data_IF_763013619742
#
_entry.id   IF_763013619742
#
_cell.length_a   1.000
_cell.length_b   1.000
_cell.length_c   1.000
_cell.angle_alpha   90.00
_cell.angle_beta   90.00
_cell.angle_gamma   90.00
#
_symmetry.space_group_name_H-M   'P 1'
#
loop_
_entity.id
_entity.type
_entity.pdbx_description
1 polymer ?
#
# COMPACT_ATOMS: atom_id res chain seq x y z
N UNK A 1 -10.75 22.54 48.20
CA UNK A 1 -9.65 22.37 47.96
C UNK A 1 -9.38 22.42 46.66
N UNK A 2 -9.08 23.03 45.83
CA UNK A 2 -8.35 22.58 44.11
C UNK A 2 -7.58 21.93 43.74
N UNK A 3 -7.97 20.76 42.77
CA UNK A 3 -7.41 19.76 42.68
C UNK A 3 -7.06 20.05 41.07
N UNK A 4 -5.92 19.85 40.79
CA UNK A 4 -5.81 20.15 39.19
C UNK A 4 -5.14 18.57 38.61
N UNK A 5 -5.33 18.24 37.90
CA UNK A 5 -5.40 16.81 37.43
C UNK A 5 -4.70 16.94 35.82
N UNK A 6 -3.58 16.63 35.09
CA UNK A 6 -2.85 16.76 34.19
C UNK A 6 -3.32 15.03 33.72
N UNK A 7 -4.55 15.11 32.41
CA UNK A 7 -5.01 14.29 31.64
C UNK A 7 -3.96 14.37 30.32
N UNK A 8 -3.66 12.99 29.67
CA UNK A 8 -3.06 12.91 28.74
C UNK A 8 -4.27 11.97 28.18
N UNK A 9 -4.59 12.68 27.11
CA UNK A 9 -5.66 12.73 25.74
C UNK A 9 -4.99 11.59 25.28
N UNK A 10 -5.65 10.07 24.95
CA UNK A 10 -5.39 9.28 23.92
C UNK A 10 -5.07 9.69 22.76
N UNK A 11 -4.00 9.16 21.87
CA UNK A 11 -3.68 9.34 20.76
C UNK A 11 -4.57 8.90 19.96
N UNK A 12 -5.55 8.79 18.63
CA UNK A 12 -6.30 8.77 17.93
C UNK A 12 -7.81 8.92 18.15
N UNK A 13 -8.15 10.49 19.44
CA UNK A 13 -8.95 10.69 19.60
C UNK A 13 -9.70 11.16 18.34
N UNK A 14 -10.97 10.62 18.30
CA UNK A 14 -12.12 11.11 16.58
C UNK A 14 -11.82 12.67 17.11
N UNK A 15 -11.98 13.55 16.02
CA UNK A 15 -12.47 14.82 16.14
C UNK A 15 -13.55 14.78 16.90
N UNK A 16 -14.25 16.12 17.22
CA UNK A 16 -15.38 16.47 18.12
C UNK A 16 -14.82 17.43 19.69
N UNK A 17 -16.68 18.07 20.00
CA UNK A 17 -16.54 18.26 20.96
C UNK A 17 -16.35 17.24 22.31
N UNK A 18 -15.32 17.15 23.26
CA UNK A 18 -15.45 15.67 24.44
C UNK A 18 -16.02 17.01 25.60
N UNK A 19 -17.18 16.42 26.69
CA UNK A 19 -16.89 16.61 27.91
C UNK A 19 -16.22 15.70 29.06
N UNK A 20 -15.22 16.38 29.73
CA UNK A 20 -14.81 15.84 30.66
C UNK A 20 -15.42 15.46 31.59
N UNK A 21 -15.48 15.07 32.70
CA UNK A 21 -15.74 15.23 34.46
C UNK A 21 -15.19 14.52 35.08
N UNK A 22 -15.30 15.00 36.09
CA UNK A 22 -14.44 13.85 37.50
C UNK A 22 -15.31 13.61 38.18
N UNK A 23 -15.29 12.03 38.49
CA UNK A 23 -15.70 11.84 39.51
C UNK A 23 -15.13 11.39 41.04
N UNK A 24 -15.69 11.61 41.69
CA UNK A 24 -15.62 11.54 43.03
C UNK A 24 -15.77 10.53 44.15
N UNK A 25 -15.57 9.19 44.67
CA UNK A 25 -16.11 8.28 45.14
C UNK A 25 -17.36 7.86 44.79
N UNK A 26 -17.52 8.01 43.50
CA UNK A 26 -18.82 7.91 41.99
C UNK A 26 -20.45 8.22 42.53
N UNK A 27 -19.92 9.11 43.79
CA UNK A 27 -21.22 10.01 43.88
C UNK A 27 -21.29 11.30 43.61
N UNK A 28 -20.10 12.15 43.61
CA UNK A 28 -19.93 13.72 43.50
C UNK A 28 -19.20 13.96 41.69
N UNK A 29 -20.50 14.44 41.50
CA UNK A 29 -19.40 14.59 39.89
C UNK A 29 -18.92 16.48 39.58
N UNK A 30 -18.00 16.38 39.14
CA UNK A 30 -17.93 17.98 39.16
C UNK A 30 -18.75 18.55 37.34
N UNK A 31 -18.22 19.92 37.41
CA UNK A 31 -18.70 20.77 36.08
C UNK A 31 -17.77 19.99 35.54
N UNK A 32 -19.04 20.15 34.32
CA UNK A 32 -18.00 19.63 32.95
C UNK A 32 -16.83 20.67 32.33
N UNK A 33 -15.68 19.80 31.99
CA UNK A 33 -15.11 20.98 31.25
C UNK A 33 -14.96 20.49 29.93
N UNK A 34 -15.22 21.52 28.99
CA UNK A 34 -15.48 20.68 27.00
C UNK A 34 -14.05 20.70 26.83
N UNK A 35 -13.74 20.47 25.93
CA UNK A 35 -12.16 20.49 25.07
C UNK A 35 -13.41 20.14 23.46
N UNK A 36 -12.45 21.28 22.55
CA UNK A 36 -12.94 20.24 21.07
C UNK A 36 -11.60 20.13 20.31
N UNK A 37 -11.56 18.61 20.29
CA UNK A 37 -10.39 18.24 19.70
C UNK A 37 -10.09 18.17 18.07
N UNK A 38 -9.20 19.57 17.16
CA UNK A 38 -9.44 19.71 16.30
C UNK A 38 -8.53 19.17 15.69
N UNK A 39 -8.81 18.31 14.78
CA UNK A 39 -7.14 17.49 13.77
C UNK A 39 -7.25 18.71 12.67
N UNK A 40 -5.85 19.39 12.35
CA UNK A 40 -5.39 20.46 11.26
C UNK A 40 -5.00 19.78 10.31
N UNK A 41 -5.03 19.78 8.72
CA UNK A 41 -3.92 19.42 8.10
C UNK A 41 -2.71 19.48 8.50
N UNK A 42 -1.91 18.73 8.48
CA UNK A 42 -2.22 17.79 7.00
C UNK A 42 -2.15 16.29 8.05
N UNK A 43 -2.32 16.27 9.19
CA UNK A 43 -3.08 14.87 9.96
C UNK A 43 -4.60 15.00 9.62
N UNK A 44 -4.57 13.78 9.23
CA UNK A 44 -6.57 13.28 8.79
C UNK A 44 -6.48 12.09 9.86
N UNK A 45 -7.98 12.19 10.43
CA UNK A 45 -8.22 10.86 11.18
C UNK A 45 -8.95 10.02 9.96
N UNK A 46 -8.54 8.93 10.55
CA UNK A 46 -9.32 7.62 10.11
C UNK A 46 -10.10 6.87 10.86
N UNK A 47 -11.60 6.82 10.16
CA UNK A 47 -12.22 6.47 10.96
C UNK A 47 -12.37 5.06 11.57
N UNK A 48 -12.31 4.33 10.11
CA UNK A 48 -11.96 2.60 10.11
C UNK A 48 -10.81 2.41 11.21
N UNK A 49 -9.65 3.19 11.38
CA UNK A 49 -8.15 3.04 12.07
C UNK A 49 -8.39 3.57 13.42
N UNK A 50 -9.21 4.40 13.71
CA UNK A 50 -9.51 4.87 15.40
C UNK A 50 -8.25 5.44 15.40
N UNK A 51 -7.58 6.18 13.97
CA UNK A 51 -6.17 6.93 14.70
C UNK A 51 -5.87 8.14 13.64
N UNK A 52 -5.10 8.70 14.01
CA UNK A 52 -4.93 10.14 13.54
C UNK A 52 -3.15 9.98 12.71
N UNK A 53 -3.39 9.81 11.17
CA UNK A 53 -2.26 9.93 10.31
C UNK A 53 -1.64 11.14 9.70
N UNK A 54 -0.30 11.77 9.46
CA UNK A 54 -0.26 12.56 8.36
C UNK A 54 -0.10 11.97 7.07
N UNK A 55 -0.88 12.78 6.52
CA UNK A 55 -0.98 12.76 4.97
C UNK A 55 0.45 12.54 3.95
N UNK A 56 1.16 13.18 4.20
CA UNK A 56 2.33 13.10 3.60
C UNK A 56 3.49 11.80 3.50
N UNK A 57 3.41 11.58 4.49
CA UNK A 57 4.04 10.42 4.61
C UNK A 57 3.71 8.95 3.82
N UNK A 58 1.98 8.53 3.89
CA UNK A 58 2.07 7.76 3.25
C UNK A 58 2.17 7.59 1.49
N UNK A 59 2.01 9.33 1.29
CA UNK A 59 1.30 9.98 0.00
C UNK A 59 3.17 9.79 -0.86
N UNK A 60 4.01 10.44 0.26
CA UNK A 60 5.18 10.40 -0.42
C UNK A 60 5.95 8.56 -0.89
N UNK A 61 5.61 7.75 0.32
CA UNK A 61 6.03 6.56 0.46
C UNK A 61 5.38 5.83 -0.87
N UNK A 62 4.16 5.78 -1.11
CA UNK A 62 3.21 5.35 -1.95
C UNK A 62 3.63 5.74 -3.72
N UNK A 63 3.93 6.76 -3.48
CA UNK A 63 4.44 7.41 -4.57
C UNK A 63 5.63 6.78 -5.52
N UNK A 64 6.84 7.03 -4.62
CA UNK A 64 7.80 6.24 -4.71
C UNK A 64 7.95 4.80 -5.17
N UNK A 65 7.22 3.69 -4.00
CA UNK A 65 6.35 3.00 -4.35
C UNK A 65 6.15 2.27 -5.72
N UNK A 66 4.74 3.19 -5.75
CA UNK A 66 4.27 3.34 -7.27
C UNK A 66 4.85 3.21 -8.50
N UNK A 67 5.86 4.22 -8.72
CA UNK A 67 7.04 5.01 -9.85
C UNK A 67 8.09 2.90 -9.58
N UNK A 68 8.38 2.77 -8.82
CA UNK A 68 9.30 1.05 -8.86
C UNK A 68 7.96 0.00 -9.42
N UNK A 69 7.11 0.07 -8.99
CA UNK A 69 5.67 -1.36 -9.01
C UNK A 69 5.50 -0.97 -10.24
N UNK A 70 5.64 -0.29 -10.92
CA UNK A 70 4.76 0.08 -12.66
C UNK A 70 6.16 -0.59 -13.46
N UNK A 71 7.97 0.21 -12.81
CA UNK A 71 8.63 -0.77 -13.55
C UNK A 71 8.75 -2.30 -13.49
N UNK A 72 8.56 -2.44 -12.54
CA UNK A 72 8.78 -4.05 -12.59
C UNK A 72 7.25 -4.97 -12.78
N UNK A 73 5.91 -3.66 -13.08
CA UNK A 73 4.77 -4.81 -13.96
C UNK A 73 3.81 -5.25 -12.57
N UNK A 74 4.35 -4.73 -11.08
CA UNK A 74 3.58 -5.34 -10.45
C UNK A 74 2.78 -4.14 -9.54
N UNK A 75 2.74 -3.58 -10.01
CA UNK A 75 1.89 -1.97 -9.28
C UNK A 75 1.98 -2.05 -8.16
N UNK A 76 3.26 -2.47 -7.65
CA UNK A 76 3.49 -2.03 -6.07
C UNK A 76 2.77 -2.46 -4.60
N UNK A 77 1.55 -3.06 -5.33
CA UNK A 77 0.59 -3.43 -4.46
C UNK A 77 1.21 -4.32 -3.28
N UNK A 78 1.95 -5.43 -4.02
CA UNK A 78 2.76 -6.65 -2.79
C UNK A 78 4.01 -5.86 -1.96
N UNK A 79 4.61 -4.99 -2.82
CA UNK A 79 5.63 -3.86 -1.17
C UNK A 79 5.07 -3.19 -0.62
N UNK A 80 3.83 -2.62 -1.26
CA UNK A 80 3.16 -1.34 -0.38
C UNK A 80 2.49 -2.52 1.02
N UNK A 81 2.02 -3.52 0.73
CA UNK A 81 1.44 -3.92 1.99
C UNK A 81 2.10 -4.09 3.48
N UNK A 82 3.64 -5.04 2.83
CA UNK A 82 4.57 -5.17 4.53
C UNK A 82 4.74 -3.87 4.49
N UNK A 83 4.68 -2.96 3.64
CA UNK A 83 5.53 -1.51 4.04
C UNK A 83 4.78 -0.71 4.86
N UNK A 84 3.59 -0.66 4.40
CA UNK A 84 2.36 0.35 5.42
C UNK A 84 2.07 -0.66 6.56
N UNK A 85 2.15 -1.72 6.68
CA UNK A 85 2.19 -2.24 8.14
C UNK A 85 3.03 -2.23 9.28
N UNK A 86 4.50 -2.44 8.54
CA UNK A 86 5.90 -1.84 8.97
C UNK A 86 5.84 -0.42 9.83
N UNK A 87 5.71 0.46 8.99
CA UNK A 87 5.99 1.90 9.09
C UNK A 87 5.02 2.33 9.99
N UNK A 88 3.19 2.24 9.32
CA UNK A 88 1.90 1.96 10.31
C UNK A 88 1.64 1.32 11.40
N UNK A 89 2.19 0.86 11.67
CA UNK A 89 1.34 -0.03 12.99
C UNK A 89 0.14 0.32 13.50
N UNK A 90 -0.38 1.34 14.00
CA UNK A 90 -1.54 1.70 13.71
C UNK A 90 -2.49 1.30 12.99
N UNK A 91 -2.21 1.14 12.20
CA UNK A 91 -3.03 0.90 11.09
C UNK A 91 -3.60 -0.88 10.75
N UNK A 92 -4.84 -1.82 11.08
CA UNK A 92 -5.35 -2.53 11.01
C UNK A 92 -4.81 -3.10 8.92
N UNK A 93 -4.12 -4.34 9.47
CA UNK A 93 -4.23 -4.61 7.96
C UNK A 93 -5.49 -5.35 6.88
N UNK A 94 -6.65 -4.86 7.33
CA UNK A 94 -7.33 -5.26 6.75
C UNK A 94 -7.79 -3.56 6.01
N UNK A 95 -7.46 -2.40 6.99
CA UNK A 95 -7.21 -1.51 5.93
C UNK A 95 -6.43 -1.01 5.33
N UNK A 96 -5.01 -1.72 5.51
CA UNK A 96 -3.92 -1.34 4.59
C UNK A 96 -4.51 -2.07 3.29
N UNK A 97 -4.72 -3.15 3.55
CA UNK A 97 -5.12 -4.33 1.92
C UNK A 97 -6.74 -3.82 1.10
N UNK A 98 -7.26 -3.22 2.02
CA UNK A 98 -8.19 -2.85 0.95
C UNK A 98 -8.28 -1.22 0.23
N UNK A 99 -7.47 -0.38 1.14
CA UNK A 99 -6.94 1.23 0.91
C UNK A 99 -5.55 0.71 -0.06
N UNK A 100 -4.65 -0.45 -0.64
CA UNK A 100 -3.74 -0.68 -1.07
C UNK A 100 -4.73 -1.15 -2.96
N UNK A 101 -5.73 -2.42 -2.64
CA UNK A 101 -6.14 -2.52 -3.87
C UNK A 101 -6.37 -1.68 -4.54
N UNK A 102 -7.37 -0.77 -4.59
CA UNK A 102 -7.72 0.31 -5.47
C UNK A 102 -6.44 1.06 -5.83
N UNK A 103 -5.81 1.57 -4.94
CA UNK A 103 -4.49 2.08 -5.50
C UNK A 103 -3.54 1.66 -6.74
N UNK A 104 -3.72 0.03 -6.45
CA UNK A 104 -2.73 -0.59 -7.24
C UNK A 104 -3.43 -0.61 -8.43
N UNK A 105 -4.67 -0.45 -8.74
CA UNK A 105 -5.76 -0.43 -9.91
C UNK A 105 -5.17 0.85 -10.78
N UNK A 106 -5.43 1.81 -10.73
CA UNK A 106 -4.74 3.02 -10.61
C UNK A 106 -3.16 3.42 -11.33
N UNK A 107 -2.37 2.69 -10.78
CA UNK A 107 -1.08 2.41 -10.77
C UNK A 107 -0.76 1.65 -12.22
N UNK A 108 -1.74 0.42 -11.96
CA UNK A 108 -1.78 -0.35 -13.19
C UNK A 108 -2.37 0.67 -14.56
N UNK A 109 -3.41 0.72 -14.36
CA UNK A 109 -4.25 1.46 -15.60
C UNK A 109 -2.84 2.52 -16.40
N UNK A 110 -2.23 3.69 -15.63
CA UNK A 110 -1.21 4.38 -16.28
C UNK A 110 -0.50 3.22 -16.90
N UNK A 111 0.00 2.34 -16.54
CA UNK A 111 1.02 1.23 -17.19
C UNK A 111 0.54 0.81 -17.98
N UNK A 112 -0.68 0.28 -18.67
CA UNK A 112 -1.87 -0.33 -19.24
C UNK A 112 -1.10 0.54 -20.42
N UNK A 113 -1.98 1.90 -20.04
CA UNK A 113 -2.35 3.01 -21.50
C UNK A 113 -0.83 3.12 -21.62
N UNK A 114 0.26 3.28 -20.86
CA UNK A 114 1.69 3.61 -21.29
C UNK A 114 2.24 2.82 -22.44
N UNK A 115 2.22 1.10 -21.75
CA UNK A 115 2.46 -0.02 -22.64
C UNK A 115 1.70 0.05 -23.65
N UNK A 116 0.27 0.02 -24.00
CA UNK A 116 -0.74 0.09 -24.80
C UNK A 116 -0.17 1.01 -26.44
N UNK A 117 0.29 2.43 -25.67
CA UNK A 117 0.90 3.21 -26.81
C UNK A 117 2.01 2.53 -27.41
N UNK A 118 2.93 1.87 -26.61
CA UNK A 118 4.10 1.97 -27.31
C UNK A 118 4.00 0.21 -28.19
N UNK A 119 2.68 -0.57 -28.28
CA UNK A 119 2.38 -1.71 -28.66
C UNK A 119 3.02 -2.78 -28.32
N UNK A 120 3.61 -2.73 -27.25
CA UNK A 120 4.56 -3.40 -26.22
C UNK A 120 3.50 -4.67 -25.66
N UNK A 121 1.77 -4.65 -25.34
CA UNK A 121 1.11 -5.61 -24.61
C UNK A 121 0.74 -6.51 -25.39
N UNK A 122 0.88 -7.92 -25.38
CA UNK A 122 0.11 -9.63 -25.75
C UNK A 122 -1.07 -9.47 -25.08
N UNK A 123 -1.75 -8.63 -25.79
CA UNK A 123 -3.59 -9.20 -25.44
C UNK A 123 -4.27 -10.55 -25.11
N UNK A 124 -3.81 -11.33 -26.02
CA UNK A 124 -4.13 -12.34 -25.81
C UNK A 124 -3.39 -13.13 -24.53
N UNK A 125 -2.55 -13.44 -24.11
CA UNK A 125 -1.62 -13.72 -23.12
C UNK A 125 -2.23 -13.06 -21.94
N UNK A 126 -2.12 -11.65 -21.71
CA UNK A 126 -2.63 -10.57 -20.95
C UNK A 126 -4.26 -11.28 -20.49
N UNK A 127 -4.89 -11.50 -21.28
CA UNK A 127 -6.43 -12.47 -21.06
C UNK A 127 -6.57 -13.32 -20.47
N UNK A 128 -5.55 -14.18 -20.75
CA UNK A 128 -5.34 -15.59 -20.64
C UNK A 128 -5.09 -15.56 -18.85
N UNK A 129 -4.36 -14.78 -18.65
CA UNK A 129 -3.50 -14.54 -17.22
C UNK A 129 -4.72 -14.19 -16.29
N UNK A 130 -5.14 -12.72 -17.14
CA UNK A 130 -6.15 -11.79 -16.43
C UNK A 130 -7.73 -12.77 -15.55
N UNK A 131 -8.13 -13.74 -17.02
CA UNK A 131 -9.22 -14.39 -16.64
C UNK A 131 -8.46 -15.60 -15.24
N UNK A 132 -7.39 -16.14 -15.29
CA UNK A 132 -7.00 -16.98 -14.29
C UNK A 132 -6.76 -16.38 -12.58
N UNK A 133 -6.01 -15.13 -12.84
CA UNK A 133 -6.46 -14.38 -11.82
C UNK A 133 -7.59 -13.28 -11.00
N UNK A 134 -8.65 -13.74 -11.82
CA UNK A 134 -10.45 -13.08 -11.40
C UNK A 134 -10.45 -14.61 -10.67
N UNK A 135 -9.88 -15.65 -10.83
CA UNK A 135 -10.61 -16.97 -10.29
C UNK A 135 -10.12 -16.51 -8.63
N UNK A 136 -8.07 -15.66 -9.10
CA UNK A 136 -7.17 -15.94 -7.36
C UNK A 136 -8.46 -14.68 -6.53
N UNK A 137 -8.20 -13.59 -7.25
CA UNK A 137 -9.34 -12.81 -6.53
C UNK A 137 -10.68 -13.22 -5.34
N UNK A 138 -11.51 -13.67 -6.43
CA UNK A 138 -12.48 -14.15 -5.61
C UNK A 138 -11.77 -15.97 -4.22
N UNK A 139 -10.90 -16.49 -4.45
CA UNK A 139 -10.66 -17.34 -3.63
C UNK A 139 -9.03 -16.71 -2.52
N UNK A 140 -8.55 -15.69 -2.57
CA UNK A 140 -8.07 -14.97 -1.92
C UNK A 140 -8.36 -14.80 -0.56
N UNK A 141 -10.01 -14.04 -0.83
CA UNK A 141 -9.68 -13.02 0.68
C UNK A 141 -10.32 -14.29 1.08
N UNK A 142 -11.45 -15.08 0.81
CA UNK A 142 -11.25 -16.60 1.52
C UNK A 142 -10.64 -17.05 2.11
N UNK A 143 -9.34 -17.48 1.82
CA UNK A 143 -8.29 -18.19 2.56
C UNK A 143 -7.79 -17.02 3.34
N UNK A 144 -7.95 -16.08 3.28
CA UNK A 144 -7.41 -14.27 4.15
C UNK A 144 -7.60 -15.28 5.83
N UNK A 145 -9.46 -15.26 5.38
CA UNK A 145 -9.91 -15.63 7.03
C UNK A 145 -9.67 -16.74 8.09
N UNK A 146 -9.40 -17.39 7.01
CA UNK A 146 -8.83 -19.02 7.41
C UNK A 146 -7.42 -18.92 8.05
N UNK A 147 -6.19 -17.64 7.94
CA UNK A 147 -5.11 -17.53 7.78
C UNK A 147 -5.01 -16.48 9.28
N UNK A 148 -4.50 -17.08 10.08
CA UNK A 148 -3.99 -15.96 11.01
C UNK A 148 -2.08 -14.80 10.63
N UNK A 149 -2.56 -13.66 11.38
CA UNK A 149 -1.82 -12.40 10.52
C UNK A 149 -0.62 -12.75 10.15
N UNK A 150 0.25 -13.37 11.67
CA UNK A 150 1.36 -14.20 11.90
C UNK A 150 1.68 -15.16 10.71
N UNK A 151 0.50 -16.24 10.51
CA UNK A 151 0.94 -17.46 9.77
C UNK A 151 1.10 -16.62 8.67
N UNK A 152 0.28 -15.65 8.18
CA UNK A 152 -0.08 -14.79 6.65
C UNK A 152 1.32 -14.31 6.75
N UNK A 153 1.92 -13.63 7.79
CA UNK A 153 3.43 -12.67 7.41
C UNK A 153 4.62 -13.58 7.17
N UNK A 154 4.95 -15.14 7.82
CA UNK A 154 5.33 -15.81 8.01
C UNK A 154 5.71 -16.65 6.65
N UNK A 155 4.46 -16.90 6.05
CA UNK A 155 4.38 -17.45 4.84
C UNK A 155 5.06 -16.44 3.25
N UNK A 156 4.67 -15.41 3.99
CA UNK A 156 4.59 -14.25 2.99
C UNK A 156 6.39 -13.53 2.65
N UNK A 157 7.18 -14.05 4.05
CA UNK A 157 8.28 -13.65 3.88
C UNK A 157 9.07 -14.41 3.40
N UNK A 158 8.56 -16.05 3.36
CA UNK A 158 8.97 -17.38 2.88
C UNK A 158 9.17 -16.69 1.29
N UNK A 159 7.76 -16.37 0.58
CA UNK A 159 7.87 -16.38 -0.50
C UNK A 159 8.90 -14.60 -0.86
N UNK A 160 8.63 -14.28 -0.45
CA UNK A 160 9.68 -13.06 -0.62
C UNK A 160 11.17 -13.30 -0.73
N UNK A 161 11.33 -14.19 0.38
CA UNK A 161 12.86 -14.60 -0.18
C UNK A 161 13.36 -16.05 -1.03
N UNK A 162 12.87 -15.97 -1.71
CA UNK A 162 12.90 -17.62 -2.61
C UNK A 162 12.61 -16.04 -3.99
N UNK A 163 11.68 -15.08 -4.20
CA UNK A 163 11.79 -14.61 -4.84
C UNK A 163 12.75 -13.88 -5.24
N UNK A 164 13.26 -13.25 -4.02
CA UNK A 164 14.68 -12.25 -4.29
C UNK A 164 15.60 -13.03 -4.51
N UNK A 165 15.89 -14.37 -3.91
CA UNK A 165 17.29 -15.22 -4.39
C UNK A 165 17.01 -15.22 -5.77
N UNK A 166 15.68 -15.69 -6.39
CA UNK A 166 15.42 -15.69 -7.53
C UNK A 166 16.12 -14.94 -8.99
N UNK A 167 15.60 -13.77 -7.96
CA UNK A 167 15.52 -12.40 -8.75
C UNK A 167 17.17 -12.61 -8.79
N UNK A 168 17.45 -12.15 -7.57
CA UNK A 168 19.62 -12.61 -7.32
C UNK A 168 20.08 -12.96 -8.55
N UNK A 169 19.77 -14.18 -8.72
CA UNK A 169 20.31 -15.16 -9.73
C UNK A 169 20.33 -15.14 -11.31
N UNK A 170 19.17 -14.32 -11.74
CA UNK A 170 18.44 -13.79 -12.75
C UNK A 170 19.24 -12.73 -13.01
N UNK A 171 20.12 -12.18 -12.23
CA UNK A 171 20.43 -10.58 -12.41
C UNK A 171 22.28 -10.65 -12.56
N UNK A 172 22.86 -11.93 -11.96
CA UNK A 172 24.08 -12.05 -12.37
C UNK A 172 24.39 -12.03 -13.46
N UNK A 173 25.78 -11.60 -13.84
CA UNK A 173 26.01 -10.92 -15.38
C UNK A 173 26.37 -12.39 -16.10
N UNK A 174 26.91 -13.69 -15.34
CA UNK A 174 26.71 -15.16 -16.43
C UNK A 174 25.33 -15.37 -16.60
N UNK A 175 24.03 -15.18 -16.21
CA UNK A 175 22.73 -15.43 -16.56
C UNK A 175 22.16 -14.24 -17.63
N UNK A 176 22.83 -13.21 -17.52
CA UNK A 176 22.35 -12.07 -18.31
C UNK A 176 23.37 -11.90 -19.89
N UNK A 177 24.38 -12.32 -20.00
CA UNK A 177 25.41 -12.88 -20.71
C UNK A 177 24.71 -14.17 -21.60
N UNK A 178 23.88 -15.21 -21.20
CA UNK A 178 23.51 -15.86 -21.47
C UNK A 178 22.42 -15.74 -22.45
N UNK A 179 21.62 -15.00 -22.17
CA UNK A 179 20.34 -14.82 -22.41
C UNK A 179 20.16 -13.27 -23.56
N UNK A 180 20.57 -13.91 -24.78
CA UNK A 180 20.49 -13.25 -25.63
C UNK A 180 19.27 -12.33 -26.13
N UNK A 181 18.29 -13.18 -26.00
CA UNK A 181 16.75 -13.15 -26.32
C UNK A 181 16.02 -11.79 -25.47
N UNK A 182 16.66 -11.76 -24.73
CA UNK A 182 16.19 -11.17 -23.30
C UNK A 182 16.61 -9.31 -23.65
N UNK A 183 18.08 -9.44 -24.08
CA UNK A 183 18.87 -8.10 -24.60
C UNK A 183 17.97 -7.75 -25.99
N UNK A 184 17.57 -9.13 -26.68
CA UNK A 184 17.18 -8.18 -27.91
C UNK A 184 15.36 -7.54 -27.88
N UNK A 185 15.05 -7.95 -26.84
CA UNK A 185 13.19 -7.54 -26.30
C UNK A 185 13.61 -5.80 -25.61
N UNK A 186 14.80 -5.96 -24.96
CA UNK A 186 15.21 -4.80 -23.98
C UNK A 186 15.59 -3.98 -25.32
N UNK A 187 16.10 -3.65 -26.29
CA UNK A 187 16.66 -2.94 -27.19
C UNK A 187 15.40 -3.19 -28.44
N UNK A 188 14.37 -3.62 -28.30
CA UNK A 188 13.16 -3.48 -29.12
C UNK A 188 12.19 -2.58 -28.34
N UNK A 189 12.41 -2.55 -27.09
CA UNK A 189 11.62 -2.03 -26.25
C UNK A 189 11.85 -0.63 -26.47
N UNK A 190 13.41 -0.27 -25.73
CA UNK A 190 13.79 1.05 -26.21
C UNK A 190 13.34 1.99 -27.21
N UNK A 191 13.65 1.04 -28.22
CA UNK A 191 13.22 1.75 -29.43
C UNK A 191 12.05 2.34 -30.04
N UNK A 192 11.14 1.04 -29.85
CA UNK A 192 9.67 1.47 -29.47
C UNK A 192 9.75 3.00 -28.44
N UNK A 193 9.76 3.56 -27.69
CA UNK A 193 9.50 4.11 -26.55
C UNK A 193 10.18 5.33 -27.32
N UNK A 194 11.29 5.24 -27.89
CA UNK A 194 11.83 6.47 -28.37
C UNK A 194 11.00 7.39 -29.64
N UNK A 195 10.22 6.04 -30.70
CA UNK A 195 9.68 6.59 -31.86
C UNK A 195 8.02 6.93 -30.95
N UNK A 196 7.74 6.58 -29.94
CA UNK A 196 6.78 6.74 -29.53
C UNK A 196 6.68 8.06 -28.44
N UNK A 197 7.98 8.47 -28.48
CA UNK A 197 8.31 9.88 -28.02
C UNK A 197 8.39 11.46 -28.79
N UNK A 198 9.34 10.56 -30.08
CA UNK A 198 9.79 11.62 -31.09
C UNK A 198 7.62 11.51 -31.92
N UNK A 199 7.02 10.92 -31.91
CA UNK A 199 5.93 10.75 -32.55
C UNK A 199 4.86 12.19 -32.16
N UNK A 200 5.08 12.91 -30.83
CA UNK A 200 4.62 13.65 -30.16
C UNK A 200 4.73 14.88 -30.59
N UNK A 201 5.66 15.65 -31.02
CA UNK A 201 6.14 16.73 -31.55
C UNK A 201 5.55 16.82 -33.16
#
# INVERSE_FOLDING_TARGET
GTYSADIKIRDGLAPGKYKIVAVVDKKVKSEAATFDNKIAFPLIYLENAGTNLNIFYPFILTLVVAIFGVLMGAGGGFIMNPLLLTLFPALPHTIVAGTVTPTVLFSQASGIYNYSKIKFINWKLGAGIGCAMLLGGFIGPKLTEMITLDQFKFAFGWILLILAALMFWQTTPGYLAKNKKEQSILKEFKKRAEESAKGKN
#
